data_IF_121490956645
#
_entry.id   IF_121490956645
#
_cell.length_a   1.000
_cell.length_b   1.000
_cell.length_c   1.000
_cell.angle_alpha   90.00
_cell.angle_beta   90.00
_cell.angle_gamma   90.00
#
_symmetry.space_group_name_H-M   'P 1'
#
loop_
_entity.id
_entity.type
_entity.pdbx_description
1 polymer ?
#
# COMPACT_ATOMS: atom_id res chain seq x y z
N UNK A 1 9.08 -3.91 4.72
CA UNK A 1 8.43 -3.19 5.66
C UNK A 1 9.42 -3.02 6.41
N UNK A 2 8.81 -1.84 7.79
CA UNK A 2 9.49 -1.88 8.53
C UNK A 2 9.14 -2.62 9.91
N UNK A 3 8.92 -3.55 10.48
CA UNK A 3 8.33 -4.39 11.90
C UNK A 3 8.20 -3.35 13.21
N UNK A 4 6.74 -3.18 13.70
CA UNK A 4 6.63 -1.92 14.51
C UNK A 4 5.55 -2.82 15.31
N UNK A 5 5.69 -2.47 16.68
CA UNK A 5 4.31 -2.64 17.67
C UNK A 5 3.81 -1.38 18.33
N UNK A 6 3.01 -1.64 19.00
CA UNK A 6 2.58 -0.68 19.92
C UNK A 6 1.80 -1.43 21.17
N UNK A 7 1.47 -0.99 22.52
CA UNK A 7 1.08 -1.36 23.82
C UNK A 7 0.04 -1.22 23.96
N UNK A 8 -1.36 -1.47 24.26
CA UNK A 8 -2.57 -0.60 24.42
C UNK A 8 -2.48 -0.17 25.82
N UNK A 9 -3.70 -0.21 26.34
CA UNK A 9 -3.30 0.10 27.72
C UNK A 9 -3.76 -0.44 28.73
N UNK A 10 -4.32 -1.57 28.35
CA UNK A 10 -4.16 -3.09 29.19
C UNK A 10 -2.84 -4.02 28.78
N UNK A 11 -1.67 -3.35 28.49
CA UNK A 11 -0.58 -4.02 28.03
C UNK A 11 -0.53 -5.24 27.06
N UNK A 12 -1.20 -5.10 26.13
CA UNK A 12 -1.56 -6.10 24.88
C UNK A 12 -0.48 -5.18 24.10
N UNK A 13 0.73 -6.20 23.32
CA UNK A 13 1.43 -6.04 22.46
C UNK A 13 0.56 -6.07 20.97
N UNK A 14 0.40 -5.32 20.10
CA UNK A 14 -0.10 -5.07 19.05
C UNK A 14 1.34 -5.23 17.78
N UNK A 15 1.10 -5.85 17.02
CA UNK A 15 2.41 -5.95 15.60
C UNK A 15 1.67 -5.04 14.84
N UNK A 16 2.31 -4.51 13.79
CA UNK A 16 2.17 -3.91 12.80
C UNK A 16 3.37 -3.77 11.63
N UNK A 17 3.57 -2.92 11.01
CA UNK A 17 4.23 -2.86 10.02
C UNK A 17 4.01 -0.93 9.40
N UNK A 18 5.59 -0.70 9.12
CA UNK A 18 5.70 0.68 8.84
C UNK A 18 5.40 1.18 7.47
N UNK A 19 4.56 2.08 6.68
CA UNK A 19 5.05 2.32 5.31
C UNK A 19 5.28 3.54 5.09
N UNK A 20 6.42 3.77 4.39
CA UNK A 20 7.06 5.48 4.16
C UNK A 20 5.79 6.80 3.57
N UNK A 21 5.29 7.50 3.67
CA UNK A 21 4.62 8.58 2.97
C UNK A 21 4.96 10.12 3.66
N UNK A 22 4.34 11.39 3.43
CA UNK A 22 4.45 12.61 3.67
C UNK A 22 2.83 12.62 4.59
N UNK A 23 3.23 13.47 5.92
CA UNK A 23 2.14 13.97 6.25
C UNK A 23 1.90 15.52 5.81
N UNK A 24 0.99 15.96 5.47
CA UNK A 24 1.18 17.90 4.74
C UNK A 24 0.45 18.37 6.21
N UNK A 25 0.98 18.87 6.81
CA UNK A 25 0.44 19.81 7.83
C UNK A 25 1.57 21.00 7.45
N UNK A 26 1.06 21.90 7.31
CA UNK A 26 2.00 23.17 6.67
C UNK A 26 2.90 22.97 5.94
N UNK A 27 3.95 21.64 6.37
CA UNK A 27 4.62 21.64 5.25
C UNK A 27 4.65 20.08 5.24
N UNK A 28 5.61 19.32 4.50
CA UNK A 28 5.35 18.03 4.14
C UNK A 28 6.46 17.53 5.03
N UNK A 29 5.66 16.12 5.49
CA UNK A 29 7.16 15.43 6.85
C UNK A 29 6.86 14.25 6.15
N UNK A 30 8.21 13.97 5.87
CA UNK A 30 8.67 12.29 5.46
C UNK A 30 8.40 11.68 6.62
N UNK A 31 7.54 10.57 6.90
CA UNK A 31 7.14 10.18 8.06
C UNK A 31 6.91 8.34 7.53
N UNK A 32 7.06 7.41 8.95
CA UNK A 32 6.51 6.13 8.82
C UNK A 32 5.14 6.08 9.09
N UNK A 33 4.06 5.64 8.26
CA UNK A 33 2.62 5.46 8.43
C UNK A 33 2.99 4.07 9.22
N UNK A 34 2.49 4.12 10.70
CA UNK A 34 2.08 2.53 11.07
C UNK A 34 0.87 2.11 10.88
N UNK A 35 0.53 0.84 10.40
CA UNK A 35 -0.38 -0.20 9.91
C UNK A 35 -0.25 -1.13 11.59
N UNK A 36 -1.09 -1.54 12.22
CA UNK A 36 -1.49 -2.49 13.04
C UNK A 36 -2.24 -3.70 12.51
N UNK A 37 -2.30 -4.63 13.36
CA UNK A 37 -2.81 -6.12 13.10
C UNK A 37 -4.49 -5.90 13.33
N UNK A 38 -4.82 -4.98 14.10
CA UNK A 38 -6.16 -4.94 15.19
C UNK A 38 -6.76 -3.72 13.70
N UNK A 39 -5.87 -3.57 12.66
CA UNK A 39 -6.86 -2.69 11.50
C UNK A 39 -6.46 -1.00 11.78
N UNK A 40 -5.92 -0.29 12.69
CA UNK A 40 -6.07 0.73 13.82
C UNK A 40 -4.11 1.13 12.65
N UNK A 41 -4.40 2.36 12.49
CA UNK A 41 -3.18 2.87 11.14
C UNK A 41 -2.85 4.64 12.39
N UNK A 42 -1.55 4.83 12.49
CA UNK A 42 -0.71 5.81 12.94
C UNK A 42 -0.16 6.09 12.19
N UNK A 43 -1.31 7.77 12.17
CA UNK A 43 -0.73 8.62 10.95
C UNK A 43 -0.59 9.91 11.74
N UNK A 44 0.41 10.36 12.50
CA UNK A 44 0.02 11.00 13.93
C UNK A 44 -0.98 11.30 14.47
N UNK A 45 -2.08 10.67 14.35
CA UNK A 45 -2.88 10.35 15.14
C UNK A 45 -3.81 8.68 15.01
N UNK A 46 -4.08 8.23 16.01
CA UNK A 46 -4.26 6.99 15.54
C UNK A 46 -6.25 6.48 15.32
N UNK A 47 -6.03 6.11 14.10
CA UNK A 47 -7.31 5.84 13.31
C UNK A 47 -7.84 4.61 12.51
N UNK A 48 -9.24 4.45 12.25
CA UNK A 48 -9.18 3.10 11.66
C UNK A 48 -9.22 3.24 10.00
N UNK A 49 -9.42 2.39 9.58
CA UNK A 49 -9.46 2.21 8.01
C UNK A 49 -9.84 3.72 7.30
N UNK A 50 -11.46 4.05 7.50
CA UNK A 50 -12.08 4.99 7.04
C UNK A 50 -11.74 6.15 7.74
N UNK A 51 -11.35 6.49 8.95
CA UNK A 51 -10.32 7.46 9.22
C UNK A 51 -9.04 7.73 8.67
N UNK A 52 -8.59 6.86 8.46
CA UNK A 52 -7.27 6.63 7.36
C UNK A 52 -7.93 7.34 5.99
N UNK A 53 -8.78 6.97 5.53
CA UNK A 53 -8.92 7.31 3.88
C UNK A 53 -9.62 8.69 3.64
N UNK A 54 -10.32 9.18 5.35
CA UNK A 54 -10.67 10.27 5.29
C UNK A 54 -9.35 11.29 4.93
N UNK A 55 -8.34 10.97 6.04
CA UNK A 55 -7.14 12.00 5.84
C UNK A 55 -6.69 11.66 4.48
N UNK A 56 -6.85 10.96 3.96
CA UNK A 56 -5.88 10.89 2.51
C UNK A 56 -6.82 12.03 2.04
N UNK A 57 -8.35 11.76 1.55
CA UNK A 57 -9.04 12.60 1.31
C UNK A 57 -8.77 13.97 1.68
N UNK A 58 -8.64 14.66 2.55
CA UNK A 58 -8.55 15.73 2.84
C UNK A 58 -6.86 16.43 2.91
N UNK A 59 -6.24 15.65 2.45
CA UNK A 59 -4.81 16.13 1.79
C UNK A 59 -4.18 16.29 3.29
N UNK A 60 -4.18 15.25 3.87
CA UNK A 60 -3.35 15.16 5.52
C UNK A 60 -2.00 13.98 4.93
N UNK A 61 -2.23 13.01 4.70
CA UNK A 61 -1.45 11.68 4.12
C UNK A 61 -1.49 12.09 2.58
N UNK A 62 -0.27 12.08 2.14
CA UNK A 62 0.09 12.29 0.51
C UNK A 62 1.14 11.26 0.39
N UNK A 63 1.89 11.42 -0.94
CA UNK A 63 2.58 10.17 -1.11
C UNK A 63 3.27 11.02 -2.37
N UNK A 64 3.28 12.18 -2.57
CA UNK A 64 3.52 13.27 -3.54
C UNK A 64 3.85 15.05 -2.93
N UNK A 65 4.64 15.08 -3.25
CA UNK A 65 5.13 16.94 -2.69
C UNK A 65 5.63 17.64 -4.14
N UNK A 66 4.54 18.45 -4.41
CA UNK A 66 4.74 19.62 -5.26
C UNK A 66 6.19 19.91 -5.28
N UNK A 67 6.76 20.07 -6.39
CA UNK A 67 8.25 20.73 -6.59
C UNK A 67 8.56 22.10 -5.73
N UNK A 68 10.19 22.33 -5.71
CA UNK A 68 10.60 23.40 -4.16
C UNK A 68 9.27 23.45 -3.06
N UNK A 69 8.54 22.98 -2.77
CA UNK A 69 7.90 22.91 -1.50
C UNK A 69 9.16 22.17 -0.49
N UNK A 70 8.89 22.70 0.73
CA UNK A 70 9.77 22.39 1.91
C UNK A 70 9.35 20.68 2.33
N UNK A 71 10.04 19.79 2.80
CA UNK A 71 9.62 18.80 2.88
C UNK A 71 10.88 18.54 4.36
N UNK A 72 10.63 17.83 5.37
CA UNK A 72 11.54 17.59 6.28
C UNK A 72 11.23 16.12 6.96
N UNK A 73 12.54 15.59 7.32
CA UNK A 73 12.59 14.10 8.19
C UNK A 73 12.64 14.76 9.37
N UNK A 74 12.00 14.42 10.18
CA UNK A 74 12.20 14.91 12.09
C UNK A 74 13.74 14.52 12.11
N UNK A 75 14.67 15.05 12.90
CA UNK A 75 15.77 15.24 13.52
C UNK A 75 17.00 14.49 12.43
N UNK A 76 16.82 14.73 11.05
CA UNK A 76 17.44 13.60 9.96
C UNK A 76 17.61 15.35 9.15
N UNK A 77 16.66 15.54 8.24
CA UNK A 77 16.94 17.35 7.47
C UNK A 77 15.80 17.93 7.30
N UNK A 78 15.98 18.90 6.95
CA UNK A 78 14.81 19.93 6.46
C UNK A 78 15.37 20.58 5.38
N UNK A 79 14.54 21.33 4.34
CA UNK A 79 15.01 21.96 3.01
C UNK A 79 13.67 21.81 1.79
N UNK A 80 14.05 22.66 0.67
CA UNK A 80 13.17 22.45 -0.14
C UNK A 80 13.53 21.34 -0.97
N UNK A 81 12.62 20.80 -2.13
CA UNK A 81 13.20 19.30 -2.45
C UNK A 81 12.30 19.25 -4.13
N UNK A 82 12.43 18.68 -5.11
CA UNK A 82 11.61 18.14 -6.27
C UNK A 82 11.66 17.03 -6.22
N UNK A 83 10.43 16.00 -6.15
CA UNK A 83 10.64 14.67 -5.74
C UNK A 83 10.34 13.97 -6.74
N UNK A 84 10.60 13.07 -7.58
CA UNK A 84 10.43 11.80 -8.18
C UNK A 84 9.27 10.82 -7.40
N UNK A 85 8.11 10.79 -7.39
CA UNK A 85 6.95 10.10 -6.47
C UNK A 85 6.53 9.28 -7.30
N UNK A 86 6.97 7.98 -7.01
CA UNK A 86 6.16 6.38 -7.44
C UNK A 86 4.82 6.23 -7.57
N UNK A 87 4.35 5.97 -6.29
CA UNK A 87 3.80 5.84 -5.49
C UNK A 87 2.33 6.82 -5.24
N UNK A 88 1.31 6.79 -6.31
CA UNK A 88 -0.05 7.59 -6.29
C UNK A 88 -0.91 6.65 -4.95
N UNK A 89 -1.47 7.86 -4.81
CA UNK A 89 -2.15 7.83 -2.80
C UNK A 89 -3.14 6.99 -3.19
N UNK A 90 -3.54 6.99 -4.15
CA UNK A 90 -5.07 5.55 -4.38
C UNK A 90 -4.65 4.10 -4.31
N UNK A 91 -3.40 4.46 -4.93
CA UNK A 91 -2.56 3.10 -4.72
C UNK A 91 -2.07 2.85 -3.62
N UNK A 92 -1.22 3.95 -2.92
CA UNK A 92 -0.83 3.76 -1.21
C UNK A 92 -2.00 2.99 -0.40
N UNK A 93 -3.56 3.48 -0.30
CA UNK A 93 -4.70 3.25 0.38
C UNK A 93 -4.77 1.78 0.18
N UNK A 94 -4.20 1.09 -1.29
CA UNK A 94 -4.38 -0.33 -1.20
C UNK A 94 -3.06 -0.88 -0.62
N UNK A 95 -2.12 -0.37 -0.29
CA UNK A 95 -0.84 -1.18 -0.16
C UNK A 95 -1.77 -1.20 1.32
N UNK A 96 -1.58 -0.18 2.72
CA UNK A 96 -2.69 -0.23 3.20
C UNK A 96 -3.42 -0.91 3.78
N UNK A 97 -4.33 -1.35 2.67
CA UNK A 97 -5.66 -2.26 2.93
C UNK A 97 -4.68 -3.79 3.01
N UNK A 98 -4.12 -3.70 2.34
CA UNK A 98 -2.95 -5.17 2.13
C UNK A 98 -2.27 -5.44 3.57
N UNK A 99 -1.51 -4.24 3.53
CA UNK A 99 -0.73 -4.57 5.36
C UNK A 99 -1.75 -4.87 6.40
N UNK A 100 -2.80 -4.18 5.90
CA UNK A 100 -4.05 -4.68 7.07
C UNK A 100 -4.09 -7.01 6.53
N UNK A 101 -4.99 -6.26 6.01
CA UNK A 101 -4.73 -8.41 5.75
C UNK A 101 -3.81 -9.34 5.90
N UNK A 102 -2.80 -8.64 5.57
CA UNK A 102 -1.57 -9.72 5.60
C UNK A 102 -0.95 -9.65 7.53
N UNK A 103 -1.35 -8.91 8.18
CA UNK A 103 -0.93 -8.69 9.31
C UNK A 103 -2.12 -9.54 10.00
N UNK A 104 -3.58 -9.74 9.39
CA UNK A 104 -4.60 -10.79 10.01
C UNK A 104 -4.42 -11.86 9.58
N UNK A 105 -3.49 -12.68 8.79
CA UNK A 105 -3.54 -13.98 8.32
C UNK A 105 -4.43 -13.99 7.16
N UNK A 106 -4.68 -12.97 6.58
CA UNK A 106 -6.08 -12.96 5.33
C UNK A 106 -5.32 -12.74 4.38
N UNK A 107 -5.36 -13.84 3.00
CA UNK A 107 -5.09 -13.08 1.28
C UNK A 107 -5.14 -12.10 1.07
N UNK A 108 -3.83 -11.38 0.66
CA UNK A 108 -3.20 -10.19 0.22
C UNK A 108 -3.94 -10.22 -1.18
N UNK A 109 -4.15 -8.81 -2.20
CA UNK A 109 -4.71 -8.87 -2.92
C UNK A 109 -3.73 -9.61 -4.11
N UNK A 110 -2.48 -9.23 -3.85
CA UNK A 110 -1.06 -10.24 -4.46
C UNK A 110 -1.93 -11.84 -4.81
N UNK A 111 -1.71 -12.38 -3.55
CA UNK A 111 -2.31 -13.31 -3.47
C UNK A 111 -3.27 -13.99 -4.06
N UNK A 112 -5.00 -13.42 -3.99
CA UNK A 112 -5.54 -13.72 -4.67
C UNK A 112 -5.40 -13.38 -6.24
N UNK A 113 -4.72 -12.40 -6.93
CA UNK A 113 -4.33 -12.69 -8.34
C UNK A 113 -3.64 -13.33 -9.08
N UNK A 114 -2.35 -14.00 -7.64
CA UNK A 114 -1.77 -15.27 -8.05
C UNK A 114 -2.80 -16.49 -8.58
N UNK A 115 -3.69 -16.53 -7.97
CA UNK A 115 -4.45 -17.39 -7.69
C UNK A 115 -5.34 -17.71 -9.05
N UNK A 116 -6.57 -16.53 -9.07
CA UNK A 116 -7.05 -16.36 -10.37
C UNK A 116 -6.52 -16.77 -11.16
N UNK A 117 -5.27 -16.10 -11.67
CA UNK A 117 -3.95 -16.22 -12.83
C UNK A 117 -3.98 -17.69 -12.85
N UNK A 118 -3.35 -18.53 -11.64
CA UNK A 118 -3.57 -20.26 -12.03
C UNK A 118 -4.67 -20.64 -12.54
N UNK A 119 -6.16 -20.06 -11.87
CA UNK A 119 -7.57 -20.73 -12.72
C UNK A 119 -7.97 -20.49 -13.75
N UNK A 120 -7.22 -19.09 -14.70
CA UNK A 120 -7.18 -19.02 -15.84
C UNK A 120 -6.27 -19.92 -16.58
N UNK A 121 -4.77 -20.48 -15.78
CA UNK A 121 -4.11 -21.46 -16.68
C UNK A 121 -4.30 -22.37 -16.65
N UNK A 122 -5.76 -22.82 -15.97
CA UNK A 122 -5.85 -24.03 -16.19
C UNK A 122 -7.41 -24.41 -16.88
N UNK A 123 -7.41 -23.63 -16.89
CA UNK A 123 -9.07 -23.28 -17.52
C UNK A 123 -9.53 -21.86 -18.19
N UNK A 124 -8.68 -21.74 -19.07
CA UNK A 124 -8.96 -20.44 -20.04
C UNK A 124 -10.14 -20.07 -20.44
N UNK A 125 -11.57 -19.36 -20.06
CA UNK A 125 -12.67 -18.92 -19.91
C UNK A 125 -12.50 -17.35 -19.90
N UNK A 126 -13.89 -16.47 -20.88
CA UNK A 126 -13.97 -14.85 -20.60
C UNK A 126 -14.32 -14.84 -19.06
N UNK A 127 -15.04 -15.87 -18.41
CA UNK A 127 -15.23 -15.33 -16.90
C UNK A 127 -14.13 -15.46 -16.06
N UNK A 128 -12.82 -16.34 -16.27
CA UNK A 128 -11.68 -16.42 -15.82
C UNK A 128 -10.83 -15.25 -16.31
N UNK A 129 -10.78 -14.54 -17.43
CA UNK A 129 -10.25 -13.44 -18.20
C UNK A 129 -10.60 -12.37 -17.19
N UNK A 130 -12.03 -12.01 -17.29
CA UNK A 130 -12.47 -10.72 -16.71
C UNK A 130 -12.48 -10.74 -15.09
N UNK A 131 -12.35 -12.50 -14.56
CA UNK A 131 -11.97 -12.16 -13.07
C UNK A 131 -10.53 -11.68 -12.69
N UNK A 132 -9.42 -12.06 -13.71
CA UNK A 132 -8.27 -12.27 -13.62
C UNK A 132 -7.92 -10.38 -13.39
N UNK A 133 -8.31 -9.85 -14.52
CA UNK A 133 -8.19 -8.37 -14.51
C UNK A 133 -8.91 -7.62 -14.12
N UNK A 134 -9.91 -8.08 -13.17
CA UNK A 134 -10.35 -7.12 -11.91
C UNK A 134 -9.47 -7.20 -10.79
N UNK A 135 -8.63 -8.73 -10.78
CA UNK A 135 -8.04 -9.06 -9.48
C UNK A 135 -6.47 -8.49 -9.62
N UNK A 136 -6.01 -8.56 -10.69
CA UNK A 136 -5.04 -7.69 -11.04
C UNK A 136 -5.01 -6.10 -10.82
N UNK A 137 -5.94 -5.17 -11.21
CA UNK A 137 -6.09 -3.81 -10.83
C UNK A 137 -6.40 -4.02 -9.18
N UNK A 138 -6.80 -4.64 -8.64
CA UNK A 138 -6.94 -4.58 -7.19
C UNK A 138 -5.24 -4.83 -6.70
N UNK A 139 -4.31 -5.14 -7.27
CA UNK A 139 -2.77 -4.79 -6.49
C UNK A 139 -2.56 -3.97 -6.64
N UNK A 140 -1.84 -3.05 -5.62
CA UNK A 140 -1.16 -1.76 -5.96
C UNK A 140 -0.56 -2.05 -7.15
N UNK A 141 -0.59 -1.04 -7.81
CA UNK A 141 0.35 -0.48 -9.06
C UNK A 141 1.77 -0.53 -8.82
N UNK A 142 1.94 -0.62 -7.95
CA UNK A 142 3.72 -0.25 -7.43
C UNK A 142 4.14 -1.87 -7.39
N UNK A 143 3.03 -2.25 -6.90
CA UNK A 143 3.37 -4.19 -5.58
C UNK A 143 3.17 -5.65 -7.27
N UNK A 144 2.50 -5.06 -8.42
CA UNK A 144 1.88 -5.60 -9.42
C UNK A 144 3.27 -6.66 -9.87
N UNK A 145 4.11 -6.24 -9.92
CA UNK A 145 5.45 -6.44 -10.62
C UNK A 145 6.41 -7.80 -9.92
N UNK A 146 5.62 -7.59 -8.61
CA UNK A 146 5.86 -9.38 -8.10
C UNK A 146 5.01 -10.39 -7.68
N UNK A 147 3.53 -9.82 -8.44
CA UNK A 147 2.82 -10.84 -7.71
C UNK A 147 2.64 -12.49 -8.27
N UNK A 148 3.86 -12.76 -9.50
CA UNK A 148 4.43 -14.10 -9.44
C UNK A 148 5.28 -14.09 -9.10
N UNK A 149 6.22 -13.58 -8.31
CA UNK A 149 7.34 -14.07 -7.02
C UNK A 149 8.64 -14.14 -8.35
N UNK A 150 8.57 -14.16 -9.54
CA UNK A 150 9.49 -14.20 -10.54
C UNK A 150 9.73 -12.75 -11.44
N UNK A 151 11.53 -12.62 -10.98
CA UNK A 151 12.14 -11.52 -11.01
C UNK A 151 12.19 -11.15 -12.26
N UNK A 152 12.51 -12.35 -13.36
CA UNK A 152 12.48 -12.44 -14.82
C UNK A 152 11.35 -11.66 -15.45
N UNK A 153 10.65 -12.45 -15.27
CA UNK A 153 9.14 -12.39 -15.98
C UNK A 153 8.36 -11.33 -15.70
N UNK A 154 8.15 -10.97 -14.53
CA UNK A 154 7.57 -10.17 -13.44
C UNK A 154 5.92 -10.40 -13.36
N UNK A 155 5.27 -9.30 -13.63
CA UNK A 155 3.56 -9.42 -14.23
C UNK A 155 3.28 -9.58 -15.63
N UNK A 156 4.49 -9.78 -16.81
CA UNK A 156 4.58 -9.65 -18.06
C UNK A 156 3.75 -10.92 -18.38
N UNK A 157 3.81 -12.12 -17.94
CA UNK A 157 2.62 -13.30 -18.09
C UNK A 157 1.48 -12.50 -17.96
N UNK A 158 0.98 -12.45 -16.89
CA UNK A 158 -0.40 -11.24 -16.48
C UNK A 158 -0.95 -10.72 -17.97
N UNK A 159 0.10 -9.26 -17.77
CA UNK A 159 -0.04 -8.23 -18.62
C UNK A 159 -0.70 -8.53 -20.02
N UNK A 160 0.37 -9.68 -20.64
CA UNK A 160 -0.10 -10.56 -21.56
C UNK A 160 -1.62 -11.31 -21.62
N UNK A 161 -1.59 -12.02 -20.96
CA UNK A 161 -3.11 -12.53 -20.95
C UNK A 161 -4.55 -11.27 -20.40
N UNK A 162 -4.19 -10.21 -19.99
CA UNK A 162 -5.02 -8.72 -19.45
C UNK A 162 -5.29 -8.52 -21.16
N UNK A 163 -4.43 -8.25 -21.92
CA UNK A 163 -3.94 -7.52 -23.33
C UNK A 163 -4.55 -8.22 -24.22
N UNK A 164 -4.89 -9.54 -24.58
CA UNK A 164 -5.70 -10.57 -25.49
C UNK A 164 -6.98 -10.49 -25.41
#
# INVERSE_FOLDING_TARGET
MLDIYRKTKDGQIIVGKGLPAFIHNGSYHYVTIKVYADGLIDCWQLVDLEGFKQKVRAGWVVTQVPAGKRISCHHLFYGSATLNCYVEIDEFVKEVEDTIRELQEQPTSSRLCEEVFHAYLREPTTKHHAALRDAYERVPKHLRVYVLHDMDAKDGPIKQVISA
#
